data_IF_783820261090
#
_entry.id   IF_783820261090
#
_cell.length_a   1.000
_cell.length_b   1.000
_cell.length_c   1.000
_cell.angle_alpha   90.00
_cell.angle_beta   90.00
_cell.angle_gamma   90.00
#
_symmetry.space_group_name_H-M   'P 1'
#
loop_
_entity.id
_entity.type
_entity.pdbx_description
1 polymer ?
#
# COMPACT_ATOMS: atom_id res chain seq x y z
N UNK A 1 18.56 -5.33 15.43
CA UNK A 1 18.22 -5.68 13.85
C UNK A 1 19.26 -5.05 13.52
N UNK A 2 19.47 -6.14 12.68
CA UNK A 2 20.67 -5.70 11.75
C UNK A 2 20.26 -5.31 10.36
N UNK A 3 21.61 -4.04 9.95
CA UNK A 3 21.25 -3.32 9.14
C UNK A 3 20.85 -3.74 7.35
N UNK A 4 20.14 -2.73 7.11
CA UNK A 4 19.40 -3.07 5.64
C UNK A 4 20.56 -4.02 4.65
N UNK A 5 21.57 -3.53 4.49
CA UNK A 5 23.07 -4.33 4.27
C UNK A 5 23.14 -5.59 4.65
N UNK A 6 23.58 -5.87 6.13
CA UNK A 6 24.28 -6.89 6.72
C UNK A 6 22.69 -7.97 6.87
N UNK A 7 21.17 -7.75 6.31
CA UNK A 7 20.00 -8.33 6.64
C UNK A 7 20.14 -9.63 4.84
N UNK A 8 20.48 -8.97 3.59
CA UNK A 8 20.84 -10.00 2.54
C UNK A 8 22.48 -11.06 2.93
N UNK A 9 22.78 -10.56 3.49
CA UNK A 9 24.38 -11.53 4.12
C UNK A 9 24.40 -12.62 4.83
N UNK A 10 22.97 -12.05 6.13
CA UNK A 10 22.91 -13.03 6.67
C UNK A 10 21.79 -14.40 6.09
N UNK A 11 20.78 -13.28 5.38
CA UNK A 11 19.92 -14.85 4.28
C UNK A 11 20.73 -15.47 3.43
N UNK A 12 21.63 -15.12 2.90
CA UNK A 12 23.03 -15.84 2.13
C UNK A 12 23.43 -17.01 2.84
N UNK A 13 23.50 -16.44 3.92
CA UNK A 13 24.01 -17.96 5.11
C UNK A 13 23.55 -18.96 5.41
N UNK A 14 21.89 -18.71 5.64
CA UNK A 14 20.88 -19.60 5.84
C UNK A 14 20.28 -19.91 4.52
N UNK A 15 20.87 -19.58 3.46
CA UNK A 15 19.60 -19.68 2.54
C UNK A 15 19.28 -21.17 1.92
N UNK A 16 20.88 -21.80 2.23
CA UNK A 16 20.28 -23.81 1.83
C UNK A 16 19.55 -24.18 2.77
N UNK A 17 19.31 -24.03 4.10
CA UNK A 17 18.39 -24.21 4.96
C UNK A 17 17.04 -23.70 4.80
N UNK A 18 16.82 -22.31 4.84
CA UNK A 18 15.83 -21.90 3.64
C UNK A 18 15.13 -23.04 2.82
N UNK A 19 15.77 -23.08 1.55
CA UNK A 19 15.19 -23.34 0.32
C UNK A 19 14.89 -25.48 0.75
N UNK A 20 15.95 -25.70 2.17
CA UNK A 20 15.03 -27.04 2.14
C UNK A 20 14.16 -27.06 3.27
N UNK A 21 13.64 -26.25 3.52
CA UNK A 21 12.48 -26.48 4.44
C UNK A 21 11.24 -26.10 3.41
N UNK A 22 11.31 -24.93 2.48
CA UNK A 22 10.44 -24.71 1.46
C UNK A 22 10.54 -25.65 0.55
N UNK A 23 11.07 -26.67 0.17
CA UNK A 23 11.33 -28.24 -0.32
C UNK A 23 9.99 -29.15 0.64
N UNK A 24 10.70 -28.96 1.69
CA UNK A 24 9.93 -29.73 2.50
C UNK A 24 8.24 -29.02 2.92
N UNK A 25 7.88 -27.97 2.22
CA UNK A 25 6.18 -27.31 2.01
C UNK A 25 5.94 -26.43 3.18
N UNK A 26 7.70 -26.14 4.21
CA UNK A 26 6.86 -25.01 5.17
C UNK A 26 6.69 -23.74 4.85
N UNK A 27 5.51 -23.00 4.93
CA UNK A 27 5.49 -21.55 4.80
C UNK A 27 6.67 -20.27 5.18
N UNK A 28 7.10 -19.88 4.42
CA UNK A 28 8.11 -18.90 4.71
C UNK A 28 7.92 -18.37 6.19
N UNK A 29 6.62 -17.70 6.64
CA UNK A 29 6.35 -17.51 8.72
C UNK A 29 7.00 -18.54 9.31
N UNK A 30 6.49 -19.69 9.27
CA UNK A 30 7.14 -21.27 10.14
C UNK A 30 8.49 -21.04 9.83
N UNK A 31 9.50 -20.74 8.68
CA UNK A 31 10.58 -20.72 8.69
C UNK A 31 11.43 -19.40 9.34
N UNK A 32 10.59 -18.77 9.67
CA UNK A 32 11.19 -17.03 10.24
C UNK A 32 10.87 -17.40 11.49
N UNK A 33 9.71 -18.40 12.43
CA UNK A 33 9.70 -18.22 13.59
C UNK A 33 10.68 -19.91 13.95
N UNK A 34 10.78 -20.56 13.33
CA UNK A 34 11.21 -21.64 13.81
C UNK A 34 12.93 -21.63 13.61
N UNK A 35 13.43 -20.36 12.88
CA UNK A 35 14.54 -19.88 12.94
C UNK A 35 15.50 -19.29 13.61
N UNK A 36 15.32 -19.09 14.70
CA UNK A 36 15.82 -17.82 15.29
C UNK A 36 16.97 -16.76 15.32
N UNK A 37 17.61 -17.90 14.28
CA UNK A 37 18.72 -16.81 13.89
C UNK A 37 18.06 -15.52 12.89
N UNK A 38 17.39 -15.93 12.15
CA UNK A 38 16.29 -14.84 11.21
C UNK A 38 15.70 -14.32 11.92
N UNK A 39 14.77 -15.46 12.80
CA UNK A 39 13.95 -13.93 13.74
C UNK A 39 14.65 -12.91 14.41
N UNK A 40 15.52 -13.27 15.17
CA UNK A 40 16.65 -12.48 16.33
C UNK A 40 16.89 -11.18 15.55
N UNK A 41 16.96 -11.32 13.58
CA UNK A 41 18.15 -10.69 13.29
C UNK A 41 17.66 -9.73 12.30
N UNK A 42 16.44 -10.20 11.48
CA UNK A 42 15.77 -10.10 10.19
C UNK A 42 14.28 -9.70 11.05
N UNK A 43 13.41 -8.97 10.31
CA UNK A 43 11.99 -9.10 10.24
C UNK A 43 11.48 -10.04 9.37
N UNK A 44 10.37 -10.25 9.36
CA UNK A 44 9.36 -11.31 8.33
C UNK A 44 9.43 -11.07 7.05
N UNK A 45 9.28 -9.22 7.19
CA UNK A 45 8.61 -8.24 6.19
C UNK A 45 10.23 -8.03 5.26
N UNK A 46 11.17 -8.34 5.98
CA UNK A 46 12.73 -7.59 5.15
C UNK A 46 12.94 -9.68 4.75
N UNK A 47 12.82 -10.39 5.50
CA UNK A 47 12.97 -11.66 5.02
C UNK A 47 11.78 -11.81 3.64
N UNK A 48 10.71 -11.73 3.38
CA UNK A 48 10.42 -11.95 2.41
C UNK A 48 10.38 -10.96 1.28
N UNK A 49 10.58 -9.51 1.91
CA UNK A 49 11.40 -9.02 0.28
C UNK A 49 12.73 -9.48 -0.25
N UNK A 50 13.51 -9.68 0.24
CA UNK A 50 14.43 -10.65 -0.03
C UNK A 50 14.47 -11.83 -0.77
N UNK A 51 13.55 -12.69 -0.42
CA UNK A 51 13.49 -13.96 -1.23
C UNK A 51 12.80 -13.42 -2.41
N UNK A 52 11.82 -12.83 -2.11
CA UNK A 52 11.23 -12.28 -3.58
C UNK A 52 11.97 -11.47 -4.51
N UNK A 53 13.32 -10.56 -4.01
CA UNK A 53 13.74 -10.22 -4.97
C UNK A 53 15.19 -11.38 -5.59
N UNK A 54 15.25 -12.03 -4.71
CA UNK A 54 16.29 -13.46 -5.27
C UNK A 54 15.32 -14.42 -6.25
N UNK A 55 14.29 -14.30 -6.28
CA UNK A 55 13.21 -15.25 -6.73
C UNK A 55 12.40 -16.58 -6.56
N UNK A 56 13.18 -16.42 -5.07
CA UNK A 56 12.56 -17.99 -4.37
C UNK A 56 11.44 -17.67 -3.82
N UNK A 57 10.99 -16.67 -3.73
CA UNK A 57 9.00 -16.95 -3.42
C UNK A 57 8.82 -15.69 -4.89
N UNK A 58 7.23 -16.24 -5.14
CA UNK A 58 6.72 -15.47 -6.25
C UNK A 58 5.80 -14.04 -5.44
N UNK A 59 6.30 -13.23 -6.36
CA UNK A 59 5.44 -11.64 -5.79
C UNK A 59 3.98 -11.91 -5.98
N UNK A 60 3.32 -12.42 -4.82
CA UNK A 60 2.27 -12.62 -5.15
C UNK A 60 1.34 -11.00 -6.36
N UNK A 61 0.99 -11.13 -7.73
CA UNK A 61 0.77 -9.91 -7.95
C UNK A 61 -0.16 -9.05 -7.07
N UNK A 62 0.02 -7.33 -6.66
CA UNK A 62 -0.37 -6.66 -5.79
C UNK A 62 -2.06 -7.19 -6.99
N UNK A 63 -2.61 -7.49 -5.78
CA UNK A 63 -4.35 -7.68 -5.79
C UNK A 63 -4.86 -6.11 -6.48
N UNK A 64 -5.10 -6.16 -8.21
CA UNK A 64 -5.88 -4.94 -8.70
C UNK A 64 -6.78 -4.65 -7.81
N UNK A 65 -6.23 -3.35 -7.65
CA UNK A 65 -6.77 -2.40 -6.76
C UNK A 65 -8.16 -2.73 -6.78
N UNK A 66 -8.32 -3.04 -5.47
CA UNK A 66 -10.15 -2.90 -5.44
C UNK A 66 -10.70 -1.55 -6.08
N UNK A 67 -11.56 -1.73 -7.29
CA UNK A 67 -11.91 -0.04 -7.47
C UNK A 67 -12.60 0.48 -6.22
N UNK A 68 -12.38 1.14 -6.04
CA UNK A 68 -12.98 2.14 -4.98
C UNK A 68 -14.43 2.61 -5.19
N UNK A 69 -15.00 1.33 -4.01
CA UNK A 69 -16.74 1.27 -4.21
C UNK A 69 -17.19 2.96 -4.12
N UNK A 70 -17.32 3.35 -5.40
CA UNK A 70 -17.62 4.82 -5.44
C UNK A 70 -19.10 5.27 -4.45
N UNK A 71 -19.09 5.86 -3.40
CA UNK A 71 -19.68 6.70 -2.78
C UNK A 71 -20.99 6.72 -3.23
N UNK A 72 -22.34 6.40 -3.18
CA UNK A 72 -23.73 6.35 -3.55
C UNK A 72 -24.41 8.39 -3.23
N UNK A 73 -23.08 9.01 -3.90
CA UNK A 73 -23.54 10.57 -3.87
C UNK A 73 -24.20 10.85 -5.53
N UNK A 74 -25.62 10.40 -5.89
CA UNK A 74 -26.22 10.49 -6.65
C UNK A 74 -26.34 12.18 -7.38
N UNK A 75 -25.34 12.83 -7.99
CA UNK A 75 -25.74 13.92 -8.83
C UNK A 75 -24.76 13.56 -10.34
N UNK A 76 -25.86 12.90 -11.30
CA UNK A 76 -25.94 13.06 -12.61
C UNK A 76 -25.94 14.23 -13.22
N UNK A 77 -24.65 14.53 -13.59
CA UNK A 77 -24.38 15.53 -14.65
C UNK A 77 -23.36 14.95 -15.65
N UNK A 78 -24.14 14.18 -16.95
CA UNK A 78 -23.62 14.21 -17.80
C UNK A 78 -23.36 15.02 -18.69
N UNK A 79 -22.06 15.73 -18.65
CA UNK A 79 -21.47 16.81 -19.47
C UNK A 79 -20.24 15.84 -20.45
N UNK A 80 -20.80 15.87 -21.72
CA UNK A 80 -19.82 15.41 -22.33
C UNK A 80 -17.87 15.39 -22.17
N UNK A 81 -17.44 14.60 -21.57
CA UNK A 81 -16.01 15.20 -21.83
C UNK A 81 -15.31 15.60 -23.13
N UNK A 82 -15.53 16.58 -22.71
CA UNK A 82 -14.56 17.89 -23.87
C UNK A 82 -13.58 17.65 -23.95
N UNK A 83 -12.69 17.31 -24.86
CA UNK A 83 -10.63 17.06 -24.87
C UNK A 83 -10.05 18.35 -24.55
N UNK A 84 -9.98 18.25 -23.13
CA UNK A 84 -9.48 19.35 -22.80
C UNK A 84 -8.21 19.28 -22.16
N UNK A 85 -7.07 20.59 -22.96
CA UNK A 85 -5.71 20.31 -22.51
C UNK A 85 -5.51 20.12 -21.00
N UNK A 86 -4.24 20.08 -20.14
CA UNK A 86 -4.20 19.81 -18.46
C UNK A 86 -4.03 21.27 -18.06
N UNK A 87 -4.08 22.12 -19.02
CA UNK A 87 -4.19 23.30 -18.59
C UNK A 87 -5.69 24.34 -17.81
N UNK A 88 -6.40 23.76 -19.37
CA UNK A 88 -7.88 23.86 -18.89
C UNK A 88 -8.20 23.13 -17.60
N UNK A 89 -8.20 21.97 -17.97
CA UNK A 89 -8.78 21.17 -16.72
C UNK A 89 -8.08 21.77 -15.72
N UNK A 90 -7.06 22.26 -15.11
CA UNK A 90 -6.36 22.83 -13.82
C UNK A 90 -7.63 24.12 -13.38
N UNK A 91 -7.54 24.72 -14.82
CA UNK A 91 -8.70 25.72 -14.41
C UNK A 91 -9.80 26.08 -13.66
N UNK A 92 -10.74 25.11 -14.61
CA UNK A 92 -11.49 24.45 -14.12
C UNK A 92 -12.14 24.25 -12.77
N UNK A 93 -11.05 23.70 -12.52
CA UNK A 93 -10.88 23.04 -11.30
C UNK A 93 -11.01 24.17 -9.85
N UNK A 94 -9.98 24.66 -10.79
CA UNK A 94 -9.73 26.33 -9.19
C UNK A 94 -11.14 27.29 -9.36
N UNK A 95 -12.05 27.40 -10.41
CA UNK A 95 -13.48 28.23 -10.73
C UNK A 95 -14.35 27.40 -10.24
N UNK A 96 -14.59 26.22 -10.15
CA UNK A 96 -15.23 25.53 -9.82
C UNK A 96 -15.42 24.72 -8.04
N UNK A 97 -15.16 25.29 -7.49
CA UNK A 97 -14.15 24.70 -6.12
C UNK A 97 -14.78 25.44 -5.07
N UNK A 98 -15.65 24.78 -4.61
CA UNK A 98 -17.43 25.49 -3.79
C UNK A 98 -16.00 26.19 -2.41
N UNK A 99 -16.71 27.08 -1.89
CA UNK A 99 -15.90 27.87 -0.54
C UNK A 99 -15.84 26.89 0.42
N UNK A 100 -15.13 26.81 1.06
CA UNK A 100 -14.20 25.47 2.40
C UNK A 100 -15.07 25.45 3.21
N UNK A 101 -16.32 27.22 3.29
CA UNK A 101 -17.07 28.11 4.48
C UNK A 101 -17.50 28.39 3.87
N UNK A 102 -19.22 28.34 3.99
CA UNK A 102 -20.35 29.16 3.79
C UNK A 102 -21.10 29.52 5.28
N UNK A 103 -20.88 30.86 5.31
CA UNK A 103 -21.72 31.21 6.45
C UNK A 103 -23.64 31.46 6.21
N UNK A 104 -24.12 30.85 6.94
CA UNK A 104 -25.65 30.55 6.86
C UNK A 104 -26.13 31.21 7.90
N UNK A 105 -26.29 32.81 7.55
CA UNK A 105 -26.81 33.94 8.64
C UNK A 105 -28.36 32.93 9.11
N UNK A 106 -29.02 31.87 8.67
CA UNK A 106 -29.90 31.50 9.70
C UNK A 106 -30.10 30.46 10.76
N UNK A 107 -28.48 30.16 10.90
CA UNK A 107 -28.18 29.74 11.77
C UNK A 107 -28.34 30.58 13.16
N UNK A 108 -28.65 30.37 13.45
CA UNK A 108 -29.26 31.30 15.17
C UNK A 108 -27.91 30.24 16.29
N UNK A 109 -26.90 30.79 16.39
CA UNK A 109 -26.22 30.64 17.10
C UNK A 109 -26.39 29.12 18.07
N UNK A 110 -26.59 28.21 17.52
CA UNK A 110 -27.40 27.13 18.94
C UNK A 110 -26.45 25.95 19.10
N UNK A 111 -25.53 26.09 17.97
CA UNK A 111 -24.68 25.00 18.51
C UNK A 111 -23.04 25.40 18.85
N UNK A 112 -22.97 26.28 20.05
CA UNK A 112 -21.97 26.02 20.67
C UNK A 112 -22.30 26.27 22.04
N UNK A 113 -21.78 25.21 22.66
CA UNK A 113 -22.09 24.69 23.40
C UNK A 113 -20.79 24.38 24.10
#
# INVERSE_FOLDING_TARGET
MVTRHGAKKFIKAVLPEIERRLEACHTIKEIHEELPELANNISYSTLLRNLQKMGISEKKPHQEKTPKDESQDSHSILEPQREMTNAERNLEKLTNREPEFFYDPHTDGKDLI
#
